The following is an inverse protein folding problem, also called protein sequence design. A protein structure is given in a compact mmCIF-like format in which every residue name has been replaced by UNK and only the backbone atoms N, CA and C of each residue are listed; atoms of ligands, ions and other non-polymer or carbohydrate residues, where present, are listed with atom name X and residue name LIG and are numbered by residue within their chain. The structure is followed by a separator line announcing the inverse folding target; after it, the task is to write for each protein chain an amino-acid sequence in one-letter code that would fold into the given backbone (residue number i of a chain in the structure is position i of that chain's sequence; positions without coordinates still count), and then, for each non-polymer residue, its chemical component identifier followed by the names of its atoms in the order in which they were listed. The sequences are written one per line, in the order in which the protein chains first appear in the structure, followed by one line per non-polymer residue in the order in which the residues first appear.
data_IF_046471571891
#
_entry.id   IF_046471571891
#
_cell.length_a   1.000
_cell.length_b   1.000
_cell.length_c   1.000
_cell.angle_alpha   90.00
_cell.angle_beta   90.00
_cell.angle_gamma   90.00
#
_symmetry.space_group_name_H-M   'P 1'
#
loop_
_entity.id
_entity.type
_entity.pdbx_description
1 polymer ?
#
# COMPACT_ATOMS: atom_id res chain seq x y z
N UNK A 1 -30.57 -5.78 -13.02
CA UNK A 1 -31.20 -4.13 -12.60
C UNK A 1 -30.81 -4.15 -10.96
N UNK A 2 -31.02 -2.86 -10.33
CA UNK A 2 -29.97 -3.06 -9.17
C UNK A 2 -31.07 -3.71 -7.88
N UNK A 3 -30.80 -3.59 -7.26
CA UNK A 3 -31.40 -4.89 -6.02
C UNK A 3 -32.14 -3.77 -5.00
N UNK A 4 -31.31 -2.55 -4.70
CA UNK A 4 -31.43 -1.41 -4.04
C UNK A 4 -31.35 0.03 -4.30
N UNK A 5 -31.93 0.85 -4.15
CA UNK A 5 -32.49 2.71 -4.25
C UNK A 5 -30.87 2.82 -3.38
N UNK A 6 -30.04 3.68 -4.21
CA UNK A 6 -28.85 3.92 -3.74
C UNK A 6 -28.76 5.36 -3.53
N UNK A 7 -29.69 6.46 -3.62
CA UNK A 7 -29.31 8.05 -4.28
C UNK A 7 -28.43 8.60 -3.56
N UNK A 8 -27.85 8.30 -2.39
CA UNK A 8 -27.07 9.32 -1.66
C UNK A 8 -25.27 8.68 -2.35
N UNK A 9 -25.33 7.16 -2.79
CA UNK A 9 -24.15 6.75 -3.08
C UNK A 9 -24.24 7.29 -4.53
N UNK A 10 -25.17 7.36 -5.12
CA UNK A 10 -25.54 7.27 -6.87
C UNK A 10 -24.83 8.99 -7.27
N UNK A 11 -25.12 10.22 -6.21
CA UNK A 11 -24.28 11.24 -6.34
C UNK A 11 -22.70 10.88 -6.24
N UNK A 12 -21.65 10.27 -5.82
CA UNK A 12 -20.44 9.80 -5.74
C UNK A 12 -20.16 9.35 -7.27
N UNK A 13 -20.84 8.89 -7.96
CA UNK A 13 -20.62 8.79 -9.33
C UNK A 13 -19.99 9.74 -10.30
N UNK A 14 -21.01 10.83 -9.99
CA UNK A 14 -20.42 12.83 -10.66
C UNK A 14 -18.82 12.65 -10.20
N UNK A 15 -18.45 13.82 -10.92
CA UNK A 15 -17.32 14.48 -10.66
C UNK A 15 -16.02 13.69 -11.45
N UNK A 16 -14.90 13.87 -11.12
CA UNK A 16 -13.79 13.65 -12.47
C UNK A 16 -12.52 12.53 -11.75
N UNK A 17 -13.22 12.03 -10.55
CA UNK A 17 -12.41 11.26 -9.69
C UNK A 17 -13.08 9.88 -10.22
N UNK A 18 -12.13 9.21 -10.27
CA UNK A 18 -12.95 7.82 -10.42
C UNK A 18 -13.58 7.22 -8.99
N UNK A 19 -14.76 6.80 -9.74
CA UNK A 19 -15.92 6.32 -8.64
C UNK A 19 -15.71 5.14 -8.28
N UNK A 20 -15.65 5.07 -6.93
CA UNK A 20 -15.76 3.64 -6.68
C UNK A 20 -17.27 2.95 -6.62
N UNK A 21 -18.31 3.91 -6.50
CA UNK A 21 -19.89 3.10 -6.96
C UNK A 21 -19.98 2.92 -8.22
N UNK A 22 -19.56 3.70 -9.11
CA UNK A 22 -19.72 3.05 -10.17
C UNK A 22 -19.18 1.51 -10.33
N UNK A 23 -17.72 1.55 -10.03
CA UNK A 23 -16.97 0.07 -10.14
C UNK A 23 -18.08 -0.99 -9.53
N UNK A 24 -18.27 -0.81 -8.15
CA UNK A 24 -19.30 -1.57 -7.69
C UNK A 24 -20.27 -1.89 -7.94
N UNK A 25 -21.20 -0.87 -8.45
CA UNK A 25 -22.25 -1.47 -9.21
C UNK A 25 -21.90 -2.22 -10.51
N UNK A 26 -20.80 -1.81 -11.87
CA UNK A 26 -20.11 -2.98 -13.02
C UNK A 26 -19.83 -3.92 -12.11
N UNK A 27 -19.11 -4.40 -11.11
CA UNK A 27 -19.09 -5.52 -10.55
C UNK A 27 -20.55 -6.29 -10.33
N UNK A 28 -21.63 -5.32 -9.40
CA UNK A 28 -22.40 -6.00 -9.06
C UNK A 28 -23.44 -6.46 -10.43
N UNK A 29 -22.96 -6.48 -11.70
CA UNK A 29 -23.88 -6.73 -12.79
C UNK A 29 -22.93 -8.45 -12.67
N UNK A 30 -21.63 -8.67 -12.16
CA UNK A 30 -21.67 -9.84 -12.79
C UNK A 30 -21.59 -10.49 -11.67
N UNK A 31 -21.60 -10.29 -10.06
CA UNK A 31 -21.82 -10.89 -8.88
C UNK A 31 -22.51 -9.92 -7.75
N UNK A 32 -23.73 -10.37 -8.00
CA UNK A 32 -25.31 -9.93 -7.73
C UNK A 32 -25.33 -9.71 -5.86
N UNK A 33 -24.22 -10.35 -5.36
CA UNK A 33 -24.02 -10.17 -3.94
C UNK A 33 -23.48 -8.05 -3.68
N UNK A 34 -22.31 -8.31 -4.49
CA UNK A 34 -22.00 -6.56 -4.72
C UNK A 34 -23.13 -5.20 -4.46
N UNK A 35 -24.40 -6.31 -4.85
CA UNK A 35 -25.84 -4.97 -4.33
C UNK A 35 -25.87 -5.20 -3.30
N UNK A 36 -26.10 -5.86 -2.49
CA UNK A 36 -25.85 -5.81 -0.84
C UNK A 36 -25.04 -4.96 -0.27
N UNK A 37 -23.57 -4.88 -1.02
CA UNK A 37 -22.66 -3.86 -0.66
C UNK A 37 -23.29 -2.50 -0.62
N UNK A 38 -23.57 -1.98 -1.83
CA UNK A 38 -24.22 -1.30 -2.57
C UNK A 38 -25.36 -0.47 -1.02
N UNK A 39 -26.34 -1.61 -0.82
CA UNK A 39 -27.72 -1.45 0.05
C UNK A 39 -27.04 -1.09 1.27
N UNK A 40 -26.45 -1.92 1.85
CA UNK A 40 -25.43 -1.74 3.04
C UNK A 40 -24.63 -0.21 3.23
N UNK A 41 -24.15 -0.26 2.58
CA UNK A 41 -23.32 1.23 2.57
C UNK A 41 -24.10 2.03 2.37
N UNK A 42 -25.28 2.33 1.56
CA UNK A 42 -26.34 3.35 1.35
C UNK A 42 -27.08 3.16 2.71
N UNK A 43 -27.55 2.06 3.79
CA UNK A 43 -28.33 2.90 4.98
C UNK A 43 -26.96 3.54 5.88
N UNK A 44 -25.38 3.06 5.56
CA UNK A 44 -25.12 3.55 6.26
C UNK A 44 -24.68 4.74 6.20
N UNK A 45 -24.84 5.36 4.60
CA UNK A 45 -24.84 6.87 4.63
C UNK A 45 -25.75 7.89 5.09
N UNK A 46 -27.13 7.20 5.18
CA UNK A 46 -28.49 7.11 5.74
C UNK A 46 -27.96 7.76 7.79
N UNK A 47 -27.50 6.33 7.59
CA UNK A 47 -28.35 6.12 8.96
C UNK A 47 -26.68 7.13 10.32
N UNK A 48 -25.53 7.13 9.41
CA UNK A 48 -24.46 7.30 9.85
C UNK A 48 -23.41 6.20 10.42
N UNK A 49 -24.14 5.57 10.62
CA UNK A 49 -23.51 4.09 11.62
C UNK A 49 -22.92 2.82 10.84
N UNK A 50 -22.10 2.19 10.78
CA UNK A 50 -21.46 0.66 10.32
C UNK A 50 -22.78 0.47 10.77
N UNK A 51 -23.17 -0.87 9.80
CA UNK A 51 -23.67 -1.79 9.46
C UNK A 51 -23.00 -3.42 9.82
N UNK A 52 -21.94 -3.61 10.31
CA UNK A 52 -21.43 -4.41 10.59
C UNK A 52 -21.00 -5.26 11.87
N UNK A 53 -21.28 -6.66 12.14
CA UNK A 53 -21.52 -6.48 13.67
C UNK A 53 -19.64 -6.17 14.06
N UNK A 54 -19.74 -6.54 15.22
CA UNK A 54 -18.01 -6.58 16.02
C UNK A 54 -17.65 -8.16 15.66
N UNK A 55 -16.02 -7.62 15.32
CA UNK A 55 -15.59 -9.13 14.93
C UNK A 55 -15.42 -9.86 14.50
N UNK A 56 -14.90 -11.32 14.00
CA UNK A 56 -15.17 -12.24 13.16
C UNK A 56 -13.81 -13.46 13.39
N UNK A 57 -14.46 -14.39 13.83
CA UNK A 57 -13.23 -15.30 14.16
C UNK A 57 -13.54 -16.63 13.15
N UNK A 58 -12.41 -16.66 11.96
CA UNK A 58 -12.16 -17.33 10.43
C UNK A 58 -10.95 -17.63 9.98
N UNK A 59 -10.74 -18.41 9.80
CA UNK A 59 -9.19 -18.53 8.68
C UNK A 59 -9.16 -19.94 8.16
N UNK A 60 -8.17 -20.18 7.82
CA UNK A 60 -7.76 -21.59 7.54
C UNK A 60 -6.49 -22.77 8.19
N UNK A 61 -6.96 -23.80 8.12
CA UNK A 61 -5.77 -24.76 9.23
C UNK A 61 -4.45 -24.69 8.91
N UNK A 62 -3.49 -24.20 10.25
CA UNK A 62 -2.12 -24.12 10.19
C UNK A 62 -2.15 -22.62 10.63
N UNK A 63 -2.70 -22.15 10.44
CA UNK A 63 -2.62 -20.64 10.44
C UNK A 63 -3.58 -19.59 11.53
N UNK A 64 -3.05 -18.81 12.09
CA UNK A 64 -3.94 -18.16 13.15
C UNK A 64 -4.27 -16.53 12.60
N UNK A 65 -3.74 -16.30 11.86
CA UNK A 65 -4.31 -15.01 10.93
C UNK A 65 -4.54 -14.95 9.23
N UNK A 66 -4.19 -13.49 8.73
CA UNK A 66 -4.33 -13.26 7.13
C UNK A 66 -6.11 -13.21 6.87
N UNK A 67 -6.79 -13.49 7.52
CA UNK A 67 -8.37 -13.14 7.60
C UNK A 67 -9.20 -12.78 8.16
N UNK A 68 -9.74 -11.59 8.14
CA UNK A 68 -10.60 -10.73 8.57
C UNK A 68 -12.02 -10.96 8.95
N UNK A 69 -12.97 -11.67 9.86
CA UNK A 69 -13.91 -12.12 9.63
C UNK A 69 -14.97 -11.09 9.58
N UNK A 70 -15.85 -10.93 9.00
CA UNK A 70 -17.00 -9.51 9.00
C UNK A 70 -18.57 -9.98 9.11
N UNK A 71 -19.56 -9.45 9.66
CA UNK A 71 -20.84 -10.46 9.19
C UNK A 71 -21.46 -9.22 9.49
N UNK A 72 -23.09 -8.96 8.49
CA UNK A 72 -23.76 -7.59 8.68
C UNK A 72 -24.65 -7.89 9.72
N UNK A 73 -25.06 -6.72 10.51
CA UNK A 73 -26.08 -7.04 11.17
C UNK A 73 -27.71 -7.07 10.93
N UNK A 74 -27.76 -6.92 9.45
CA UNK A 74 -29.07 -6.38 8.97
C UNK A 74 -28.88 -8.40 8.19
N UNK A 75 -28.96 -9.42 8.29
CA UNK A 75 -28.88 -10.33 7.40
C UNK A 75 -29.88 -10.75 6.96
N UNK A 76 -30.97 -10.65 6.71
CA UNK A 76 -32.54 -10.95 6.43
C UNK A 76 -32.43 -9.92 5.20
N UNK A 77 -32.14 -8.40 5.37
CA UNK A 77 -32.37 -7.36 4.50
C UNK A 77 -31.09 -7.82 3.29
N UNK A 78 -29.87 -7.81 3.74
CA UNK A 78 -28.51 -8.40 3.26
C UNK A 78 -27.74 -9.47 3.00
N UNK A 79 -28.69 -10.23 2.18
CA UNK A 79 -28.29 -11.57 2.69
C UNK A 79 -26.84 -12.18 1.92
N UNK A 80 -26.67 -11.41 0.49
CA UNK A 80 -25.10 -11.79 0.04
C UNK A 80 -23.97 -11.08 0.78
N UNK A 81 -24.29 -10.47 2.10
CA UNK A 81 -23.14 -10.15 2.69
C UNK A 81 -23.34 -10.24 4.04
N UNK A 82 -24.10 -11.43 4.34
CA UNK A 82 -24.37 -11.78 5.53
C UNK A 82 -22.83 -12.40 6.19
N UNK A 83 -22.21 -13.07 5.23
CA UNK A 83 -20.56 -13.03 5.62
C UNK A 83 -20.18 -12.39 4.62
N UNK A 84 -18.89 -11.40 4.25
CA UNK A 84 -18.40 -10.82 3.66
C UNK A 84 -16.67 -11.07 4.31
N UNK A 85 -16.30 -11.74 4.20
CA UNK A 85 -15.03 -11.94 5.23
C UNK A 85 -13.58 -11.50 4.27
N UNK A 86 -12.45 -10.50 4.97
CA UNK A 86 -11.82 -10.20 3.84
C UNK A 86 -10.59 -11.15 4.02
N UNK A 87 -9.92 -11.56 2.82
CA UNK A 87 -8.54 -11.95 2.83
C UNK A 87 -7.42 -11.28 2.30
N UNK A 88 -6.26 -11.05 3.21
CA UNK A 88 -4.79 -10.59 2.80
C UNK A 88 -4.27 -11.75 2.15
N UNK A 89 -3.75 -11.02 1.54
CA UNK A 89 -2.43 -11.79 0.37
C UNK A 89 -1.27 -11.20 0.65
N UNK A 90 -0.71 -12.04 0.70
CA UNK A 90 0.95 -11.42 0.55
C UNK A 90 1.26 -10.92 -0.73
N UNK A 91 1.82 -9.45 -0.97
CA UNK A 91 2.23 -9.08 -2.38
C UNK A 91 3.59 -9.27 -2.63
N UNK A 92 4.04 -9.48 -3.69
CA UNK A 92 5.81 -8.69 -3.94
C UNK A 92 6.00 -7.78 -3.50
N UNK A 93 7.47 -7.98 -2.69
CA UNK A 93 8.01 -6.77 -2.85
C UNK A 93 8.02 -5.60 -3.52
N UNK A 94 7.79 -3.97 -3.24
CA UNK A 94 8.04 -3.17 -4.25
C UNK A 94 6.31 -3.11 -4.97
N UNK A 95 5.46 -4.25 -5.09
CA UNK A 95 4.41 -4.27 -5.80
C UNK A 95 4.52 -4.07 -7.52
N UNK A 96 5.69 -4.85 -8.01
CA UNK A 96 5.94 -5.27 -9.24
C UNK A 96 4.67 -6.55 -9.73
N UNK A 97 3.87 -6.19 -10.23
CA UNK A 97 3.22 -7.40 -11.45
C UNK A 97 3.35 -7.48 -12.84
N UNK A 98 2.67 -9.03 -13.14
CA UNK A 98 2.71 -9.06 -14.47
C UNK A 98 1.27 -9.19 -14.91
N UNK A 99 1.10 -9.05 -15.91
CA UNK A 99 -0.62 -9.06 -16.05
C UNK A 99 -1.14 -10.94 -15.80
N UNK A 100 0.01 -11.45 -16.36
CA UNK A 100 -0.77 -12.91 -16.28
C UNK A 100 -0.83 -12.91 -14.80
N UNK A 101 -0.17 -12.76 -13.44
CA UNK A 101 -0.24 -13.57 -12.22
C UNK A 101 -1.57 -12.16 -12.12
N UNK A 102 -1.65 -11.10 -11.94
CA UNK A 102 -3.52 -10.33 -11.77
C UNK A 102 -4.19 -10.84 -12.08
N UNK A 103 -4.26 -11.35 -13.13
CA UNK A 103 -5.50 -12.15 -14.26
C UNK A 103 -5.87 -13.25 -13.65
N UNK A 104 -4.82 -14.29 -13.54
CA UNK A 104 -5.02 -15.53 -12.52
C UNK A 104 -5.53 -14.94 -11.23
N UNK A 105 -5.17 -14.45 -10.58
CA UNK A 105 -5.70 -13.74 -9.09
C UNK A 105 -7.12 -13.01 -9.59
N UNK A 106 -6.96 -12.66 -9.90
CA UNK A 106 -8.41 -12.54 -10.39
C UNK A 106 -9.62 -13.23 -10.77
N UNK A 107 -8.88 -14.40 -11.70
CA UNK A 107 -10.08 -16.00 -11.89
C UNK A 107 -10.04 -16.32 -10.59
N UNK A 108 -8.68 -16.47 -9.38
CA UNK A 108 -9.78 -17.26 -8.51
C UNK A 108 -10.42 -16.36 -7.39
N UNK A 109 -9.76 -15.06 -7.51
CA UNK A 109 -10.87 -14.20 -6.73
C UNK A 109 -12.60 -14.18 -6.89
N UNK A 110 -12.45 -14.16 -8.84
CA UNK A 110 -14.19 -14.07 -8.76
C UNK A 110 -14.74 -15.67 -8.86
N UNK A 111 -14.01 -16.97 -8.65
CA UNK A 111 -14.52 -18.11 -8.12
C UNK A 111 -15.11 -17.78 -6.71
N UNK A 112 -14.00 -17.35 -5.81
CA UNK A 112 -14.25 -18.06 -4.74
C UNK A 112 -14.92 -16.91 -4.14
N UNK A 113 -15.02 -15.49 -4.25
CA UNK A 113 -15.48 -14.20 -3.13
C UNK A 113 -16.04 -13.13 -4.54
N UNK A 114 -15.77 -12.52 -4.23
CA UNK A 114 -17.23 -10.98 -4.58
C UNK A 114 -16.23 -10.13 -5.97
N UNK A 115 -15.19 -10.71 -6.34
CA UNK A 115 -14.24 -9.74 -6.93
C UNK A 115 -14.17 -8.63 -6.62
N UNK A 116 -14.74 -7.84 -5.51
CA UNK A 116 -14.25 -6.68 -5.12
C UNK A 116 -12.66 -6.93 -4.13
N UNK A 117 -11.96 -5.43 -4.82
CA UNK A 117 -10.29 -6.10 -3.84
C UNK A 117 -10.20 -4.23 -3.61
N UNK A 118 -9.58 -4.28 -2.15
CA UNK A 118 -8.26 -2.75 -2.66
C UNK A 118 -6.66 -3.63 -2.48
N UNK A 119 -6.65 -2.52 -3.27
CA UNK A 119 -4.68 -2.84 -4.43
C UNK A 119 -4.39 -1.63 -3.85
N UNK A 120 -3.35 -1.60 -2.36
CA UNK A 120 -3.86 -2.26 -1.51
C UNK A 120 -3.83 -1.98 -0.31
N UNK A 121 -3.98 -3.25 0.95
CA UNK A 121 -4.05 -2.43 1.90
C UNK A 121 -3.16 -1.37 2.72
N UNK A 122 -3.16 -0.77 3.78
CA UNK A 122 -1.86 0.30 3.85
C UNK A 122 -1.22 -0.69 4.67
N UNK A 123 -0.60 -1.62 4.71
CA UNK A 123 -0.11 -2.47 5.70
C UNK A 123 1.24 -2.83 4.46
N UNK A 124 0.35 -3.73 3.09
CA UNK A 124 1.38 -4.03 1.88
C UNK A 124 0.56 -4.84 0.93
N UNK A 125 -0.57 -5.77 2.11
CA UNK A 125 -1.48 -7.09 1.70
C UNK A 125 -2.13 -6.20 0.41
N UNK A 126 -2.24 -7.48 -0.36
CA UNK A 126 -3.73 -6.77 -1.58
C UNK A 126 -4.31 -7.97 -0.58
N UNK A 127 -5.70 -6.92 -0.81
CA UNK A 127 -7.33 -7.27 -0.03
C UNK A 127 -8.33 -8.02 -1.26
N UNK A 128 -8.69 -8.53 -0.66
CA UNK A 128 -9.80 -9.70 -1.36
C UNK A 128 -10.68 -9.84 -0.61
N UNK A 129 -11.91 -8.94 -1.08
CA UNK A 129 -12.94 -8.06 0.13
C UNK A 129 -14.29 -8.43 -0.35
N UNK A 130 -14.60 -10.00 0.37
CA UNK A 130 -15.60 -10.03 0.68
C UNK A 130 -16.15 -11.74 0.22
N UNK A 131 -15.90 -12.73 0.84
CA UNK A 131 -16.27 -14.06 0.64
C UNK A 131 -17.04 -14.39 2.01
N UNK A 132 -17.70 -15.94 2.07
CA UNK A 132 -18.26 -16.62 2.48
C UNK A 132 -17.38 -17.80 3.70
N UNK A 133 -17.47 -18.25 4.31
CA UNK A 133 -16.85 -19.20 5.41
C UNK A 133 -16.23 -20.34 4.77
N UNK A 134 -17.13 -21.07 3.88
CA UNK A 134 -17.07 -21.95 3.21
C UNK A 134 -15.84 -22.12 1.83
N UNK A 135 -15.80 -20.44 1.71
CA UNK A 135 -14.87 -20.46 0.71
C UNK A 135 -13.75 -20.37 1.04
N UNK A 136 -12.83 -20.14 2.16
CA UNK A 136 -11.88 -19.95 2.98
C UNK A 136 -10.81 -20.75 2.65
N UNK A 137 -10.73 -22.22 2.51
CA UNK A 137 -10.22 -23.20 2.42
C UNK A 137 -9.92 -23.75 1.23
N UNK A 138 -11.35 -23.45 0.24
CA UNK A 138 -10.90 -23.86 -1.31
C UNK A 138 -9.79 -22.71 -1.90
N UNK A 139 -10.11 -21.35 -1.63
CA UNK A 139 -9.39 -20.59 -1.81
C UNK A 139 -7.88 -20.43 -1.51
N UNK A 140 -7.64 -20.60 -0.54
CA UNK A 140 -6.68 -20.89 -0.08
C UNK A 140 -5.58 -21.91 -0.47
N UNK A 141 -6.42 -22.97 -0.78
CA UNK A 141 -5.78 -24.21 -1.79
C UNK A 141 -5.47 -23.73 -3.11
N UNK A 142 -6.56 -22.81 -3.62
CA UNK A 142 -5.68 -22.65 -4.99
C UNK A 142 -5.25 -21.51 -5.54
N UNK A 143 -5.03 -20.79 -3.80
CA UNK A 143 -3.71 -19.36 -4.70
C UNK A 143 -2.35 -20.43 -4.08
N UNK A 144 -2.38 -21.38 -2.67
CA UNK A 144 -1.27 -21.85 -2.95
C UNK A 144 -0.62 -23.36 -3.77
N UNK A 145 -1.65 -23.99 -4.35
CA UNK A 145 -1.07 -24.80 -5.43
C UNK A 145 -1.29 -24.69 -6.74
N UNK A 146 -1.98 -23.31 -6.96
CA UNK A 146 -1.92 -23.17 -8.31
C UNK A 146 -1.47 -21.51 -8.49
N UNK A 147 -1.00 -20.83 -7.84
CA UNK A 147 -0.31 -19.57 -8.03
C UNK A 147 0.80 -19.57 -7.04
N UNK A 148 1.39 -20.56 -5.96
CA UNK A 148 2.39 -20.38 -5.61
C UNK A 148 2.43 -19.08 -4.31
N UNK A 149 1.46 -18.49 -4.12
CA UNK A 149 1.57 -17.51 -3.49
C UNK A 149 0.51 -17.69 -2.20
N UNK A 150 0.57 -16.69 -0.92
CA UNK A 150 0.44 -17.21 0.80
C UNK A 150 -0.39 -16.26 1.00
N UNK A 151 -1.27 -16.18 2.33
CA UNK A 151 -1.75 -15.11 3.10
C UNK A 151 -0.42 -14.35 3.78
N UNK A 152 -1.17 -12.90 3.72
CA UNK A 152 -0.64 -11.68 4.73
C UNK A 152 -0.67 -12.38 6.59
N UNK A 153 -0.19 -11.25 6.80
CA UNK A 153 -0.34 -11.68 8.44
C UNK A 153 -1.71 -11.15 8.87
N UNK A 154 -2.11 -11.01 10.13
CA UNK A 154 -3.43 -10.84 10.98
C UNK A 154 -3.04 -11.23 12.09
N UNK A 155 -3.94 -10.44 13.46
CA UNK A 155 -3.73 -10.89 14.80
C UNK A 155 -2.12 -10.37 15.70
N UNK A 156 -2.23 -10.82 16.42
CA UNK A 156 -0.59 -10.62 17.51
C UNK A 156 0.73 -11.26 17.21
N UNK A 157 1.22 -11.20 16.06
CA UNK A 157 2.06 -11.31 14.84
C UNK A 157 2.81 -10.47 14.34
N UNK A 158 3.95 -10.90 13.64
CA UNK A 158 4.74 -10.01 11.99
C UNK A 158 3.66 -10.04 11.59
N UNK A 159 2.78 -8.73 11.20
CA UNK A 159 2.54 -8.66 10.11
C UNK A 159 3.39 -8.38 8.61
N UNK A 160 2.73 -8.57 7.47
CA UNK A 160 3.16 -8.47 6.28
C UNK A 160 4.02 -7.28 6.19
N UNK A 161 5.91 -7.40 5.76
CA UNK A 161 6.83 -6.65 5.44
C UNK A 161 6.14 -5.94 4.16
N UNK A 162 6.95 -4.42 4.22
CA UNK A 162 6.67 -3.44 2.87
C UNK A 162 7.74 -3.01 2.52
N UNK A 163 8.16 -2.30 1.39
CA UNK A 163 9.23 -1.54 1.35
C UNK A 163 8.65 -0.09 0.02
N UNK A 164 9.97 0.73 -0.04
CA UNK A 164 9.48 1.41 -1.04
C UNK A 164 9.50 1.12 -2.43
N UNK A 165 10.19 1.46 -3.34
CA UNK A 165 10.29 1.08 -4.64
C UNK A 165 12.15 0.41 -4.51
N UNK A 166 12.98 1.35 -4.06
CA UNK A 166 14.42 0.76 -4.19
C UNK A 166 14.92 0.93 -4.80
N UNK A 167 16.01 0.46 -5.48
CA UNK A 167 16.77 0.10 -6.22
C UNK A 167 16.72 0.08 -7.71
N UNK A 168 15.42 -0.47 -7.69
CA UNK A 168 14.71 -1.17 -9.01
C UNK A 168 14.54 0.52 -10.15
N UNK A 169 14.04 1.46 -9.10
CA UNK A 169 13.46 2.53 -10.26
C UNK A 169 13.97 3.65 -9.64
N UNK A 170 15.09 3.48 -8.09
CA UNK A 170 15.50 4.98 -7.42
C UNK A 170 16.73 5.16 -7.17
N UNK A 171 17.51 6.29 -8.29
CA UNK A 171 18.67 6.23 -8.06
C UNK A 171 19.01 6.92 -6.44
N UNK A 172 18.60 7.27 -5.33
CA UNK A 172 19.01 7.48 -4.06
C UNK A 172 18.37 6.46 -3.01
N UNK A 173 18.16 5.01 -3.45
CA UNK A 173 18.39 3.72 -2.76
C UNK A 173 19.83 3.27 -1.79
N UNK A 174 19.57 3.70 -0.53
CA UNK A 174 21.59 3.18 -0.63
C UNK A 174 21.54 1.90 -0.08
N UNK A 175 20.47 1.06 -0.29
CA UNK A 175 20.82 -0.85 -0.25
C UNK A 175 19.43 -1.32 -0.86
N UNK A 176 19.50 -2.64 -1.42
CA UNK A 176 17.98 -3.42 -1.86
C UNK A 176 17.05 -3.51 -0.84
N UNK A 177 15.77 -2.80 -0.99
CA UNK A 177 14.76 -2.55 0.26
C UNK A 177 13.99 -4.30 -0.17
N UNK A 178 14.13 -4.20 -1.83
CA UNK A 178 13.43 -5.44 -2.22
C UNK A 178 13.97 -6.24 -1.96
N UNK A 179 14.97 -7.37 -1.73
CA UNK A 179 15.42 -8.19 -1.02
C UNK A 179 15.75 -8.30 0.29
N UNK A 180 15.57 -7.43 0.97
CA UNK A 180 15.01 -7.02 2.93
C UNK A 180 14.23 -7.54 3.03
N UNK A 181 13.41 -6.82 2.27
CA UNK A 181 12.05 -7.22 2.57
C UNK A 181 11.54 -8.44 2.09
N UNK A 182 11.63 -9.10 1.17
CA UNK A 182 11.31 -10.17 0.57
C UNK A 182 12.42 -11.55 1.78
N UNK A 183 13.68 -11.38 1.88
CA UNK A 183 14.30 -12.31 2.80
C UNK A 183 13.47 -12.64 3.93
N UNK A 184 13.04 -11.32 4.76
CA UNK A 184 13.05 -11.27 5.97
C UNK A 184 11.04 -11.56 6.34
N UNK A 185 10.86 -11.26 5.09
CA UNK A 185 9.02 -12.12 4.90
C UNK A 185 9.74 -13.75 4.67
N UNK A 186 10.16 -14.29 3.86
CA UNK A 186 10.21 -15.67 4.31
C UNK A 186 11.04 -15.76 5.74
N UNK A 187 11.77 -15.31 5.70
CA UNK A 187 12.43 -15.71 7.20
C UNK A 187 11.67 -16.14 8.33
N UNK A 188 10.94 -15.01 8.42
CA UNK A 188 10.05 -14.83 9.82
C UNK A 188 8.43 -15.38 9.15
N UNK A 189 8.12 -16.42 8.51
CA UNK A 189 6.84 -16.92 7.96
C UNK A 189 6.57 -17.27 9.68
N UNK A 190 6.90 -18.10 10.33
CA UNK A 190 5.85 -18.82 11.43
C UNK A 190 5.64 -17.49 12.23
N UNK A 191 5.93 -16.78 12.08
CA UNK A 191 5.85 -15.49 13.17
C UNK A 191 4.69 -14.71 12.63
N UNK A 192 4.43 -14.77 11.06
CA UNK A 192 3.60 -14.38 9.92
C UNK A 192 2.17 -14.86 10.45
N UNK A 193 2.62 -15.96 10.12
CA UNK A 193 1.36 -17.01 10.07
C UNK A 193 0.81 -17.45 11.70
N UNK A 194 1.39 -17.55 12.59
CA UNK A 194 0.99 -17.95 13.89
C UNK A 194 1.15 -16.70 14.75
N UNK A 195 0.05 -16.70 15.54
CA UNK A 195 0.28 -15.34 16.25
C UNK A 195 0.57 -16.06 17.94
N UNK A 196 2.62 -15.13 17.93
CA UNK A 196 2.93 -15.88 19.09
C UNK A 196 3.64 -14.84 20.19
N UNK A 197 3.20 -13.32 19.50
CA UNK A 197 4.08 -11.89 20.33
C UNK A 197 2.29 -11.43 20.83
N UNK A 198 3.10 -10.86 22.24
CA UNK A 198 2.13 -10.15 22.99
C UNK A 198 1.48 -8.73 22.16
N UNK A 199 1.31 -8.31 21.04
CA UNK A 199 0.83 -7.87 20.20
C UNK A 199 0.97 -8.11 18.70
N UNK A 200 0.52 -7.03 17.73
CA UNK A 200 1.10 -6.81 16.48
C UNK A 200 2.58 -5.97 16.60
N UNK A 201 3.01 -6.32 15.31
CA UNK A 201 4.94 -6.36 15.08
C UNK A 201 5.08 -6.12 13.45
N UNK A 202 5.44 -5.16 13.33
CA UNK A 202 5.62 -4.87 11.76
C UNK A 202 7.30 -3.88 11.39
N UNK A 203 7.30 -4.94 10.11
CA UNK A 203 8.79 -4.12 9.58
C UNK A 203 8.19 -3.37 8.46
N UNK A 204 8.85 -2.20 8.31
CA UNK A 204 8.92 -1.44 6.73
C UNK A 204 10.30 -0.99 6.52
N UNK A 205 11.08 -1.00 5.15
CA UNK A 205 12.17 -0.92 4.50
C UNK A 205 11.98 0.41 3.61
N UNK A 206 12.88 1.29 4.04
CA UNK A 206 12.92 2.63 2.88
C UNK A 206 14.37 2.98 2.76
N UNK A 207 14.69 3.05 1.31
CA UNK A 207 16.13 3.19 0.70
C UNK A 207 16.88 4.21 1.13
N UNK A 208 16.17 5.27 1.54
CA UNK A 208 16.92 7.03 2.19
C UNK A 208 15.63 7.68 2.93
N UNK A 209 16.40 8.38 3.27
CA UNK A 209 15.26 9.71 4.40
C UNK A 209 13.96 10.00 4.04
N UNK A 210 14.04 9.95 2.44
CA UNK A 210 12.63 10.76 2.08
C UNK A 210 11.75 9.64 2.48
N UNK A 211 11.63 8.42 3.01
CA UNK A 211 10.79 7.30 3.55
C UNK A 211 9.55 6.86 2.66
N UNK A 212 9.55 6.91 1.74
CA UNK A 212 8.68 6.64 0.79
C UNK A 212 7.54 5.66 0.78
N UNK A 213 8.09 4.80 2.28
CA UNK A 213 6.80 3.88 2.38
C UNK A 213 6.08 3.76 3.71
N UNK A 214 7.05 5.46 4.35
CA UNK A 214 6.52 5.66 5.57
C UNK A 214 7.01 4.94 6.81
N UNK A 215 8.36 4.26 6.73
CA UNK A 215 8.84 3.43 7.71
C UNK A 215 8.73 3.65 8.73
N UNK A 216 9.29 4.87 9.17
CA UNK A 216 9.57 5.72 11.01
C UNK A 216 7.87 5.67 11.31
N UNK A 217 6.94 5.59 10.62
CA UNK A 217 5.51 6.78 11.31
C UNK A 217 4.75 5.16 11.51
N UNK A 218 4.83 4.52 10.78
CA UNK A 218 3.65 2.63 10.46
C UNK A 218 4.16 1.64 10.65
N UNK A 219 5.83 1.32 11.19
CA UNK A 219 6.23 -0.11 11.45
C UNK A 219 7.14 -0.19 12.68
N UNK A 220 7.05 -1.18 13.59
CA UNK A 220 7.67 -1.09 14.87
C UNK A 220 9.26 -1.15 14.98
N UNK A 221 9.60 -1.77 13.58
CA UNK A 221 10.93 -2.23 12.54
C UNK A 221 11.34 -1.18 11.92
N UNK A 222 11.52 -0.43 11.57
CA UNK A 222 11.85 1.09 10.59
C UNK A 222 13.25 1.05 9.75
N UNK A 223 13.53 0.53 9.08
CA UNK A 223 15.20 0.21 8.55
C UNK A 223 14.95 1.28 7.50
N UNK A 224 15.90 2.70 7.56
CA UNK A 224 15.80 3.49 6.86
C UNK A 224 17.27 3.70 6.29
N UNK A 225 17.63 3.41 5.30
CA UNK A 225 19.03 3.39 4.30
C UNK A 225 19.96 4.67 4.31
N UNK A 226 21.04 5.14 4.75
CA UNK A 226 21.83 6.29 4.26
C UNK A 226 23.07 5.96 4.09
N UNK A 227 23.99 6.67 3.76
CA UNK A 227 25.39 6.32 3.67
C UNK A 227 26.34 7.31 4.77
N UNK A 228 27.80 6.72 4.81
CA UNK A 228 28.88 7.43 6.12
C UNK A 228 30.07 7.90 5.33
N UNK A 229 30.26 8.19 3.54
CA UNK A 229 31.23 8.62 2.90
C UNK A 229 30.37 10.42 2.47
N UNK A 230 31.20 10.79 1.81
CA UNK A 230 31.10 11.80 1.06
C UNK A 230 29.88 12.35 -0.03
N UNK A 231 28.91 13.03 -0.03
CA UNK A 231 28.15 13.43 -0.78
C UNK A 231 28.57 14.02 -2.14
N UNK A 232 28.58 12.99 -3.56
CA UNK A 232 29.15 12.99 -4.49
C UNK A 232 28.60 14.06 -5.50
N UNK A 233 29.68 15.56 -5.91
CA UNK A 233 29.25 16.36 -6.54
C UNK A 233 29.39 16.39 -8.03
N UNK A 234 29.03 16.68 -8.53
CA UNK A 234 29.28 16.87 -10.50
C UNK A 234 29.37 18.61 -10.48
N UNK A 235 30.42 19.17 -10.36
CA UNK A 235 30.13 20.75 -10.44
C UNK A 235 29.77 21.35 -12.31
N UNK A 236 30.06 20.52 -13.40
CA UNK A 236 29.30 20.74 -14.41
C UNK A 236 27.79 20.74 -14.39
N UNK A 237 27.00 19.51 -13.53
CA UNK A 237 25.87 19.36 -13.23
C UNK A 237 25.21 20.56 -12.81
N UNK A 238 25.93 21.11 -11.63
CA UNK A 238 25.39 22.35 -10.87
C UNK A 238 25.45 23.36 -11.59
N UNK A 239 26.37 24.01 -12.89
CA UNK A 239 26.27 24.52 -13.73
C UNK A 239 25.49 24.65 -14.19
N UNK A 240 24.44 23.66 -14.92
CA UNK A 240 23.51 23.30 -15.61
C UNK A 240 22.16 23.77 -14.88
N UNK A 241 22.15 23.70 -13.70
CA UNK A 241 21.05 23.98 -12.98
C UNK A 241 21.12 25.03 -12.43
N UNK A 242 22.50 25.79 -11.99
CA UNK A 242 22.39 27.69 -11.96
C UNK A 242 21.73 28.33 -13.55
N UNK A 243 22.22 27.60 -14.40
CA UNK A 243 22.25 28.25 -15.68
C UNK A 243 20.56 28.16 -16.42
N UNK A 244 19.73 27.09 -15.67
CA UNK A 244 18.35 26.75 -15.77
C UNK A 244 17.89 25.91 -17.07
N UNK A 245 19.40 25.37 -17.41
CA UNK A 245 19.44 23.87 -18.10
C UNK A 245 18.68 22.47 -17.66
N UNK A 246 18.74 22.17 -16.51
CA UNK A 246 17.91 21.61 -15.68
C UNK A 246 16.55 21.50 -14.86
N UNK A 247 15.65 21.41 -14.92
CA UNK A 247 14.43 21.92 -13.93
C UNK A 247 14.88 21.52 -12.47
N UNK A 248 14.76 22.46 -11.62
CA UNK A 248 14.93 22.19 -10.26
C UNK A 248 14.18 21.11 -9.37
N UNK A 249 14.61 20.22 -8.75
CA UNK A 249 13.73 19.04 -8.28
C UNK A 249 13.26 17.91 -9.13
N UNK A 250 13.33 17.97 -10.57
CA UNK A 250 13.22 17.15 -11.08
C UNK A 250 11.74 17.77 -12.08
N UNK A 251 11.53 19.30 -12.09
CA UNK A 251 10.69 19.34 -12.90
C UNK A 251 9.00 19.53 -11.88
N UNK A 252 9.05 18.86 -10.58
CA UNK A 252 8.07 18.73 -9.48
C UNK A 252 7.44 20.05 -9.54
N UNK A 253 7.62 21.13 -9.51
CA UNK A 253 7.15 22.46 -9.41
C UNK A 253 7.00 23.05 -10.43
N UNK A 254 6.52 22.91 -11.73
CA UNK A 254 5.92 23.23 -13.15
C UNK A 254 5.09 23.96 -13.19
N UNK A 255 3.99 23.43 -12.45
CA UNK A 255 2.92 24.17 -12.38
C UNK A 255 2.63 25.37 -12.24
N UNK A 256 3.73 26.12 -11.54
CA UNK A 256 3.67 27.81 -11.32
C UNK A 256 4.68 28.48 -11.59
N UNK A 257 4.51 28.98 -11.72
CA UNK A 257 5.92 30.32 -12.22
C UNK A 257 6.66 30.84 -10.96
N UNK A 258 7.97 29.89 -10.06
CA UNK A 258 8.39 30.49 -9.18
C UNK A 258 10.02 31.48 -9.17
N UNK A 259 10.20 31.62 -10.79
CA UNK A 259 11.24 32.40 -10.92
C UNK A 259 12.05 31.24 -11.57
N UNK A 260 13.21 31.79 -11.73
CA UNK A 260 14.67 31.16 -12.34
C UNK A 260 15.29 30.54 -10.80
N UNK A 261 15.30 28.92 -11.03
CA UNK A 261 16.60 28.37 -10.13
C UNK A 261 17.36 29.32 -9.32
N UNK A 262 17.18 29.34 -7.89
CA UNK A 262 18.27 30.54 -7.39
C UNK A 262 19.35 29.42 -6.30
N UNK A 263 20.16 28.56 -6.47
CA UNK A 263 20.89 28.01 -5.67
C UNK A 263 20.89 28.33 -4.23
N UNK A 264 21.05 29.19 -3.85
CA UNK A 264 21.43 30.62 -2.38
C UNK A 264 20.39 29.98 -2.12
N UNK A 265 19.13 30.40 -2.66
CA UNK A 265 17.50 30.43 -1.96
C UNK A 265 16.99 28.30 -1.66
N UNK A 266 16.99 27.84 -2.37
CA UNK A 266 16.38 26.80 -2.72
C UNK A 266 17.13 25.72 -2.22
N UNK A 267 18.79 25.79 -2.26
CA UNK A 267 19.85 24.88 -1.60
C UNK A 267 20.30 25.40 -0.71
N UNK A 268 21.22 26.27 -0.14
CA UNK A 268 21.80 26.94 0.70
C UNK A 268 21.33 27.02 1.87
N UNK A 269 20.39 27.97 1.57
CA UNK A 269 19.90 28.70 2.60
C UNK A 269 18.70 27.48 2.86
N UNK A 270 18.31 26.58 2.60
CA UNK A 270 17.83 25.50 3.28
C UNK A 270 18.01 24.50 4.05
N UNK A 271 19.59 24.25 3.92
CA UNK A 271 20.57 23.40 4.24
C UNK A 271 20.16 23.19 6.08
N UNK A 272 19.73 22.20 6.40
CA UNK A 272 19.25 22.55 7.97
C UNK A 272 20.21 22.48 8.78
N UNK A 273 21.51 21.83 8.48
CA UNK A 273 23.04 22.02 8.79
C UNK A 273 23.64 23.36 8.47
N UNK A 274 23.50 24.26 7.67
CA UNK A 274 24.02 25.60 7.05
C UNK A 274 25.96 24.94 6.76
N UNK A 275 25.78 23.63 6.71
CA UNK A 275 26.78 22.65 6.10
C UNK A 275 27.22 23.28 4.13
N UNK A 276 26.98 23.41 3.74
CA UNK A 276 26.77 24.30 2.49
C UNK A 276 27.44 25.46 1.97
N UNK A 277 27.90 25.25 0.45
CA UNK A 277 27.95 26.99 0.34
C UNK A 277 28.71 27.24 -1.13
N UNK A 278 28.84 27.89 -1.87
CA UNK A 278 29.12 27.96 -3.26
C UNK A 278 30.71 29.14 -2.86
N UNK A 279 31.64 28.24 -3.39
CA UNK A 279 33.10 28.71 -3.62
C UNK A 279 33.04 29.08 -5.45
N UNK A 280 33.25 30.70 -5.32
CA UNK A 280 32.78 31.00 -6.79
C UNK A 280 31.63 30.19 -7.70
N UNK A 281 32.05 29.23 -8.44
CA UNK A 281 31.12 28.72 -9.33
C UNK A 281 30.76 26.97 -8.96
N UNK A 282 31.47 26.80 -8.00
CA UNK A 282 31.85 25.43 -6.91
C UNK A 282 31.07 25.30 -5.59
N UNK A 283 29.97 24.15 -6.22
CA UNK A 283 28.86 24.18 -4.69
C UNK A 283 29.99 23.23 -3.78
N UNK A 284 30.63 23.53 -2.22
CA UNK A 284 31.07 22.26 -1.52
C UNK A 284 29.77 22.39 -0.29
N UNK A 285 30.32 21.70 0.25
CA UNK A 285 29.81 20.73 1.41
C UNK A 285 30.61 19.98 2.49
N UNK A 286 30.44 20.63 3.81
CA UNK A 286 31.23 19.91 4.60
C UNK A 286 30.00 18.72 4.98
N UNK A 287 30.67 17.39 4.77
CA UNK A 287 29.83 16.19 4.80
C UNK A 287 30.01 15.87 6.35
N UNK A 288 30.78 16.56 7.10
CA UNK A 288 30.65 16.06 8.55
C UNK A 288 29.78 16.50 9.11
N UNK A 289 29.18 17.70 9.29
CA UNK A 289 28.22 18.38 9.41
C UNK A 289 27.40 18.30 8.46
N UNK A 290 26.84 17.22 7.96
CA UNK A 290 25.73 16.78 7.62
C UNK A 290 25.14 15.63 8.42
N UNK A 291 23.34 15.54 7.94
CA UNK A 291 22.95 15.11 9.02
C UNK A 291 22.87 13.62 8.17
N UNK A 292 23.27 12.90 7.34
CA UNK A 292 23.11 12.12 6.22
C UNK A 292 24.56 10.95 6.13
#
# INVERSE_FOLDING_TARGET
MAKHETPLLDQLESGPWPSFVTDIKRQAEKKPECWDILGVLELSYKERITHWKHGGIVGVFGYGGGIVGRYVDLPKRFPGVEHFHTIRVAQPASKYYSTANLRQMMDLWEKHGSGMTNFHGSTGDIILLGTRTENLEPFFWDLTHDMGQDLGGSGSNLRTPANCVGQSRCEWSCYDTEEACHHLTMHYQDEIHRPAFPYKFKFKFSGCPNDCVAAIARSDVSVIGTWRDEIRIDQAGVKEYVAGNYPANGGAHSGRDWGAFDIQKEVVDLCPTECMWMEGDELKIDDKECTR
#
